data_IF_370177948027
#
_entry.id   IF_370177948027
#
_cell.length_a   1.000
_cell.length_b   1.000
_cell.length_c   1.000
_cell.angle_alpha   90.00
_cell.angle_beta   90.00
_cell.angle_gamma   90.00
#
_symmetry.space_group_name_H-M   'P 1'
#
loop_
_entity.id
_entity.type
_entity.pdbx_description
1 polymer ?
#
# COMPACT_ATOMS: atom_id res chain seq x y z
N UNK A 1 10.28 -27.38 8.00
CA UNK A 1 10.48 -27.10 7.01
C UNK A 1 9.39 -26.23 6.09
N UNK A 2 10.27 -24.69 6.04
CA UNK A 2 9.48 -23.57 6.16
C UNK A 2 9.41 -23.60 3.90
N UNK A 3 8.57 -22.88 3.07
CA UNK A 3 8.63 -23.41 1.75
C UNK A 3 10.20 -22.31 0.76
N UNK A 4 10.58 -21.45 1.51
CA UNK A 4 12.09 -20.43 1.83
C UNK A 4 12.84 -20.97 1.77
N UNK A 5 13.13 -21.60 3.00
CA UNK A 5 14.13 -22.23 3.31
C UNK A 5 14.60 -21.74 4.25
N UNK A 6 14.20 -20.44 4.91
CA UNK A 6 14.87 -19.55 5.28
C UNK A 6 14.08 -18.39 5.87
N UNK A 7 14.53 -17.69 7.22
CA UNK A 7 13.38 -16.93 7.70
C UNK A 7 13.42 -15.46 6.43
N UNK A 8 11.93 -15.51 6.44
CA UNK A 8 11.83 -14.18 5.59
C UNK A 8 10.81 -12.89 6.02
N UNK A 9 10.70 -13.21 7.28
CA UNK A 9 9.68 -11.96 8.21
C UNK A 9 8.17 -12.08 7.95
N UNK A 10 7.87 -12.97 7.53
CA UNK A 10 6.39 -13.20 7.16
C UNK A 10 5.69 -13.80 7.54
N UNK A 11 3.94 -13.79 7.74
CA UNK A 11 2.88 -14.38 8.76
C UNK A 11 2.87 -15.56 8.35
N UNK A 12 3.86 -16.59 7.51
CA UNK A 12 3.18 -17.88 6.99
C UNK A 12 4.61 -18.42 6.79
N UNK A 13 5.22 -19.56 6.46
CA UNK A 13 5.81 -20.51 6.14
C UNK A 13 5.46 -21.01 4.32
N UNK A 14 4.41 -20.91 4.08
CA UNK A 14 4.03 -21.14 2.29
C UNK A 14 4.30 -19.80 1.63
N UNK A 15 3.66 -20.43 0.15
CA UNK A 15 3.42 -19.20 -0.73
C UNK A 15 2.37 -18.23 0.06
N UNK A 16 2.45 -17.50 0.33
CA UNK A 16 1.04 -16.28 0.61
C UNK A 16 0.44 -15.99 -1.02
N UNK A 17 -0.63 -15.44 -1.07
CA UNK A 17 -1.84 -15.30 -2.01
C UNK A 17 -0.69 -14.14 -2.58
N UNK A 18 -0.20 -12.90 -2.21
CA UNK A 18 0.96 -12.19 -3.13
C UNK A 18 1.97 -12.37 -3.24
N UNK A 19 2.31 -13.65 -2.99
CA UNK A 19 3.19 -14.01 -3.66
C UNK A 19 3.24 -14.47 -5.27
N UNK A 20 1.77 -14.92 -5.57
CA UNK A 20 1.45 -14.85 -6.92
C UNK A 20 1.20 -14.25 -7.84
N UNK A 21 0.70 -13.06 -7.03
CA UNK A 21 0.72 -11.54 -7.81
C UNK A 21 1.87 -10.57 -7.90
N UNK A 22 3.08 -10.81 -7.22
CA UNK A 22 4.02 -10.38 -6.87
C UNK A 22 4.13 -8.91 -5.77
N UNK A 23 4.95 -9.08 -4.95
CA UNK A 23 5.15 -8.04 -3.90
C UNK A 23 5.28 -6.51 -4.76
N UNK A 24 4.82 -5.61 -4.67
CA UNK A 24 4.82 -4.12 -4.75
C UNK A 24 5.80 -3.55 -3.90
N UNK A 25 6.84 -2.63 -4.11
CA UNK A 25 7.23 -2.04 -2.43
C UNK A 25 6.19 -1.20 -2.10
N UNK A 26 6.69 -1.48 -1.02
CA UNK A 26 5.96 -0.98 0.90
C UNK A 26 5.60 0.66 0.26
N UNK A 27 4.30 0.55 0.91
CA UNK A 27 4.00 2.43 0.38
C UNK A 27 4.75 3.59 1.03
N UNK A 28 5.43 3.20 2.37
CA UNK A 28 6.21 3.68 3.50
C UNK A 28 7.53 3.57 3.14
N UNK A 29 8.07 3.19 1.35
CA UNK A 29 9.35 3.17 0.66
C UNK A 29 9.37 3.72 -0.15
N UNK A 30 8.05 4.64 -0.98
CA UNK A 30 7.71 5.45 -1.62
C UNK A 30 7.87 6.27 -0.90
N UNK A 31 8.26 7.67 -2.09
CA UNK A 31 7.99 8.81 -1.52
C UNK A 31 7.28 9.40 -2.78
N UNK A 32 7.45 9.66 -4.16
CA UNK A 32 7.12 10.19 -5.09
C UNK A 32 6.23 9.27 -5.68
N UNK A 33 5.40 10.35 -6.17
CA UNK A 33 3.96 9.66 -7.41
C UNK A 33 5.25 8.66 -8.88
N UNK A 34 6.64 8.53 -8.86
CA UNK A 34 7.15 8.00 -9.84
C UNK A 34 7.45 6.59 -9.25
N UNK A 35 7.80 6.73 -8.06
CA UNK A 35 7.67 5.18 -7.02
C UNK A 35 6.93 4.58 -6.98
N UNK A 36 5.88 5.04 -7.37
CA UNK A 36 4.21 4.76 -7.14
C UNK A 36 4.09 4.17 -7.98
N UNK A 37 4.05 4.38 -9.69
CA UNK A 37 3.62 3.73 -10.94
C UNK A 37 4.56 2.24 -11.09
N UNK A 38 5.02 1.66 -10.64
CA UNK A 38 5.65 0.07 -10.32
C UNK A 38 4.80 -0.98 -9.59
N UNK A 39 3.50 0.34 -9.31
CA UNK A 39 2.89 -0.61 -8.37
C UNK A 39 3.05 -0.28 -6.66
N UNK A 40 2.23 -0.08 -5.41
CA UNK A 40 2.76 -0.27 -4.10
C UNK A 40 2.26 -0.47 -3.35
N UNK A 41 2.98 -1.66 -1.77
CA UNK A 41 1.80 -2.26 -0.88
C UNK A 41 1.40 -1.18 0.31
N UNK A 42 0.53 -1.38 0.32
CA UNK A 42 -0.30 -0.83 1.41
C UNK A 42 -0.57 -1.28 2.46
N UNK A 43 -0.82 -2.45 2.54
CA UNK A 43 -0.87 -3.62 3.52
C UNK A 43 0.27 -3.36 5.10
N UNK A 44 -0.52 -3.71 6.15
CA UNK A 44 0.45 -3.33 7.32
C UNK A 44 0.36 -5.11 8.30
N UNK A 45 1.17 -5.76 8.21
CA UNK A 45 0.95 -6.99 8.54
C UNK A 45 0.46 -6.59 10.16
N UNK A 46 -0.85 -7.29 10.58
CA UNK A 46 -1.35 -7.31 11.98
C UNK A 46 -2.57 -6.22 11.95
N UNK A 47 -2.81 -5.24 10.82
CA UNK A 47 -3.55 -4.77 10.60
C UNK A 47 -5.27 -4.95 11.01
N UNK A 48 -5.70 -4.02 11.74
CA UNK A 48 -7.25 -4.58 12.17
C UNK A 48 -8.08 -3.96 11.03
N UNK A 49 -9.29 -4.80 10.98
CA UNK A 49 -10.61 -4.18 9.42
C UNK A 49 -11.35 -2.69 9.85
N UNK A 50 -11.28 -3.20 11.49
CA UNK A 50 -12.13 -1.98 12.49
C UNK A 50 -11.36 -0.77 12.75
N UNK A 51 -11.67 0.54 12.59
CA UNK A 51 -10.29 1.47 13.44
C UNK A 51 -10.60 1.55 15.27
N UNK A 52 -9.41 1.25 15.61
CA UNK A 52 -8.61 1.21 17.12
C UNK A 52 -9.04 1.70 17.84
N UNK A 53 -10.02 2.73 17.91
CA UNK A 53 -11.07 2.99 18.99
C UNK A 53 -12.14 2.18 19.20
N UNK A 54 -12.95 1.85 18.04
CA UNK A 54 -13.84 0.85 17.94
C UNK A 54 -13.34 -0.93 18.56
N UNK A 55 -12.43 -1.05 18.33
CA UNK A 55 -11.87 -2.47 19.13
C UNK A 55 -11.89 -1.92 20.41
N UNK A 56 -10.79 -0.69 20.53
CA UNK A 56 -10.74 -0.75 22.57
C UNK A 56 -12.01 -0.38 23.46
N UNK A 57 -13.35 0.07 22.45
CA UNK A 57 -14.83 0.14 22.93
C UNK A 57 -15.46 -1.12 23.02
N UNK A 58 -14.72 -2.36 22.38
CA UNK A 58 -15.06 -3.74 22.69
C UNK A 58 -14.31 -4.37 23.77
N UNK A 59 -12.98 -3.26 24.29
CA UNK A 59 -11.79 -4.03 25.19
C UNK A 59 -10.75 -5.10 24.44
N UNK A 60 -10.97 -4.99 23.23
CA UNK A 60 -9.47 -5.82 22.26
C UNK A 60 -8.78 -4.20 22.08
N UNK A 61 -7.01 -5.15 22.33
CA UNK A 61 -6.06 -4.29 22.12
C UNK A 61 -5.64 -4.70 20.67
N UNK A 62 -5.22 -3.73 20.41
CA UNK A 62 -4.24 -4.37 19.22
C UNK A 62 -3.00 -3.79 19.03
N UNK A 63 -1.96 -4.75 18.84
CA UNK A 63 -0.91 -4.65 19.14
C UNK A 63 -0.41 -3.55 17.73
N UNK A 64 -0.87 -3.47 16.89
CA UNK A 64 -0.60 -2.99 15.89
C UNK A 64 -1.28 -1.81 15.65
N UNK A 65 -0.80 -0.26 15.44
CA UNK A 65 -2.27 0.66 15.71
C UNK A 65 -2.24 1.01 14.22
N UNK A 66 -2.68 0.50 13.31
CA UNK A 66 -2.91 0.71 11.89
C UNK A 66 -4.43 -0.38 11.35
N UNK A 67 -5.28 0.63 10.92
CA UNK A 67 -6.51 0.07 10.51
C UNK A 67 -6.99 0.03 9.16
N UNK A 68 -7.77 -0.61 8.64
CA UNK A 68 -7.95 -0.72 6.72
C UNK A 68 -8.04 0.27 6.83
N UNK A 69 -8.75 1.50 7.28
CA UNK A 69 -8.91 2.61 7.22
C UNK A 69 -7.52 3.48 6.84
N UNK A 70 -6.68 3.11 7.46
CA UNK A 70 -5.26 4.19 7.18
C UNK A 70 -5.04 3.23 6.15
N UNK A 71 -5.01 1.73 5.96
CA UNK A 71 -4.32 1.47 4.68
C UNK A 71 -5.06 2.00 3.04
N UNK A 72 -6.34 2.73 3.41
CA UNK A 72 -7.71 3.04 2.36
C UNK A 72 -6.97 4.39 1.97
N UNK A 73 -7.27 5.00 2.95
CA UNK A 73 -6.83 6.47 3.16
C UNK A 73 -5.15 6.40 2.11
N UNK A 74 -3.80 5.61 2.77
CA UNK A 74 -3.13 6.09 2.09
C UNK A 74 -2.54 5.66 0.67
N UNK A 75 -3.77 4.37 0.27
CA UNK A 75 -4.25 3.77 -1.35
C UNK A 75 -4.94 5.72 -1.77
N UNK A 76 -5.91 6.26 -0.77
CA UNK A 76 -6.25 7.70 -1.50
C UNK A 76 -5.17 8.41 -1.98
N UNK A 77 -4.28 8.47 -1.14
CA UNK A 77 -3.26 9.86 -0.89
C UNK A 77 -2.34 9.81 -2.19
N UNK A 78 -2.23 8.16 -2.38
CA UNK A 78 -1.14 7.74 -3.52
C UNK A 78 -2.31 8.07 -4.92
N UNK A 79 -2.93 8.27 -5.11
CA UNK A 79 -3.97 7.72 -6.50
C UNK A 79 -4.13 9.82 -6.29
N UNK A 80 -3.97 10.49 -5.38
CA UNK A 80 -4.37 11.90 -5.18
C UNK A 80 -2.78 12.80 -6.00
N UNK A 81 -1.42 11.78 -5.49
CA UNK A 81 -0.31 12.57 -5.80
C UNK A 81 -0.08 12.02 -7.55
N UNK A 82 -0.67 11.11 -7.63
CA UNK A 82 -0.21 10.34 -9.12
C UNK A 82 -1.25 11.11 -9.95
N UNK A 83 -2.57 11.73 -9.69
CA UNK A 83 -3.48 12.51 -10.56
C UNK A 83 -2.61 13.91 -10.77
N UNK A 84 -1.96 14.35 -9.58
CA UNK A 84 -1.46 15.78 -9.17
C UNK A 84 -0.43 15.88 -10.56
N UNK A 85 0.37 14.72 -10.45
CA UNK A 85 1.72 14.45 -11.08
C UNK A 85 1.17 14.73 -12.81
N UNK A 86 0.18 13.63 -12.76
CA UNK A 86 -0.21 13.58 -14.67
C UNK A 86 -0.78 15.46 -14.80
N UNK A 87 -1.71 16.04 -13.74
CA UNK A 87 -2.01 17.50 -14.43
C UNK A 87 -0.98 18.33 -14.21
N UNK A 88 0.24 17.93 -13.51
CA UNK A 88 0.99 19.21 -13.31
C UNK A 88 1.83 19.02 -14.82
N UNK A 89 1.81 17.83 -15.63
CA UNK A 89 2.20 17.44 -16.54
C UNK A 89 1.61 18.38 -18.24
N UNK A 90 0.27 18.53 -18.09
CA UNK A 90 -0.71 19.19 -18.45
C UNK A 90 -0.60 20.83 -18.77
N UNK A 91 0.11 21.39 -18.69
CA UNK A 91 0.34 22.66 -18.47
C UNK A 91 1.92 22.74 -18.97
N UNK A 92 2.95 22.10 -19.14
CA UNK A 92 3.70 21.78 -20.04
C UNK A 92 4.06 21.05 -21.46
N UNK A 93 2.72 20.52 -22.14
CA UNK A 93 2.40 20.31 -23.35
C UNK A 93 1.15 20.55 -23.79
N UNK A 94 1.57 21.90 -24.07
CA UNK A 94 -0.09 22.19 -25.47
C UNK A 94 0.84 22.02 -26.60
N UNK A 95 -0.20 21.21 -27.18
CA UNK A 95 -0.21 20.72 -28.97
C UNK A 95 0.73 19.91 -29.10
N UNK A 96 0.28 18.85 -29.76
CA UNK A 96 0.24 18.18 -30.70
C UNK A 96 -1.13 17.27 -31.02
N UNK A 97 -1.71 17.60 -31.73
CA UNK A 97 -2.67 16.96 -32.18
C UNK A 97 -2.37 15.87 -33.04
N UNK A 98 -3.36 14.82 -32.50
CA UNK A 98 -3.01 13.83 -34.02
C UNK A 98 -3.91 13.85 -34.31
N UNK A 99 -3.95 13.47 -35.46
CA UNK A 99 -4.76 13.10 -37.14
C UNK A 99 -5.19 12.28 -36.73
#
# INVERSE_FOLDING_TARGET
>A
MTFFHRPTGRSSDGRLLIDFIGIPTPYLAGKTATDLLAGTNFAVGGATALELAVLASMGIVSAVPVSLSNETRWFQDALQLLASSINGKSDGRRSCSFF
#
